data_IF_082650529965
#
_entry.id   IF_082650529965
#
_cell.length_a   1.000
_cell.length_b   1.000
_cell.length_c   1.000
_cell.angle_alpha   90.00
_cell.angle_beta   90.00
_cell.angle_gamma   90.00
#
_symmetry.space_group_name_H-M   'P 1'
#
loop_
_entity.id
_entity.type
_entity.pdbx_description
1 polymer ?
#
# COMPACT_ATOMS: atom_id res chain seq x y z
N UNK A 1 13.40 -23.54 -21.90
CA UNK A 1 14.21 -22.41 -21.32
C UNK A 1 13.81 -21.96 -20.66
N UNK A 2 14.15 -21.66 -18.97
CA UNK A 2 13.98 -20.41 -18.63
C UNK A 2 14.41 -19.55 -18.60
N UNK A 3 13.95 -18.07 -19.14
CA UNK A 3 14.94 -16.77 -19.01
C UNK A 3 15.22 -16.47 -17.34
N UNK A 4 16.63 -16.20 -17.04
CA UNK A 4 16.80 -15.51 -15.90
C UNK A 4 16.95 -13.61 -16.29
N UNK A 5 15.88 -13.54 -15.39
CA UNK A 5 16.12 -12.23 -15.53
C UNK A 5 15.65 -11.43 -14.23
N UNK A 6 15.94 -10.59 -13.62
CA UNK A 6 15.64 -9.39 -12.55
C UNK A 6 14.12 -8.95 -12.54
N UNK A 7 13.16 -8.98 -11.69
CA UNK A 7 12.10 -8.95 -11.93
C UNK A 7 12.02 -8.23 -10.65
N UNK A 8 10.95 -6.56 -10.81
CA UNK A 8 10.87 -6.02 -9.64
C UNK A 8 9.65 -5.15 -9.81
N UNK A 9 8.70 -4.54 -8.90
CA UNK A 9 7.62 -3.72 -8.81
C UNK A 9 7.94 -2.46 -8.56
N UNK A 10 7.55 -1.23 -9.01
CA UNK A 10 8.29 -0.12 -8.46
C UNK A 10 7.44 0.67 -7.37
N UNK A 11 7.52 -0.24 -6.52
CA UNK A 11 7.06 -0.12 -5.15
C UNK A 11 7.72 1.19 -4.26
N UNK A 12 7.84 2.59 -4.68
CA UNK A 12 8.82 3.11 -3.96
C UNK A 12 9.26 3.64 -2.22
N UNK A 13 8.00 3.20 -1.85
CA UNK A 13 7.89 3.50 -0.66
C UNK A 13 8.94 2.22 0.49
N UNK A 14 8.94 1.02 -0.11
CA UNK A 14 9.89 0.05 0.51
C UNK A 14 11.22 0.50 0.40
N UNK A 15 11.87 1.60 -0.49
CA UNK A 15 13.19 1.65 -0.40
C UNK A 15 13.46 3.08 0.24
N UNK A 16 12.54 3.79 1.06
CA UNK A 16 12.43 4.82 1.39
C UNK A 16 13.35 4.92 2.55
N UNK A 17 14.25 6.02 3.04
CA UNK A 17 15.15 6.03 4.23
C UNK A 17 14.23 5.74 5.21
N UNK A 18 12.76 6.74 5.37
CA UNK A 18 12.25 6.73 6.45
C UNK A 18 11.43 6.02 6.47
N UNK A 19 11.27 5.15 5.50
CA UNK A 19 10.49 3.58 5.75
C UNK A 19 11.03 2.42 6.48
N UNK A 20 12.59 2.46 5.83
CA UNK A 20 13.49 1.56 6.68
C UNK A 20 14.04 2.05 8.19
N UNK A 21 13.76 3.05 8.40
CA UNK A 21 13.41 3.47 10.25
C UNK A 21 12.51 3.38 10.34
N UNK A 22 11.27 3.64 10.15
CA UNK A 22 9.90 3.00 10.38
C UNK A 22 10.43 1.50 10.57
N UNK A 23 10.77 0.39 9.82
CA UNK A 23 10.63 -1.11 9.86
C UNK A 23 11.58 -1.30 11.32
N UNK A 24 12.62 -0.36 11.29
CA UNK A 24 13.75 -0.73 12.81
C UNK A 24 13.55 -0.01 14.07
N UNK A 25 12.33 0.92 13.81
CA UNK A 25 11.55 1.06 14.74
C UNK A 25 10.58 0.54 15.28
N UNK A 26 9.73 -0.61 14.92
CA UNK A 26 9.03 -1.17 15.29
C UNK A 26 9.12 -1.83 16.66
N UNK A 27 10.56 -2.29 17.17
CA UNK A 27 10.43 -3.03 18.36
C UNK A 27 10.13 -2.07 19.62
N UNK A 28 10.29 -1.00 19.18
CA UNK A 28 10.00 0.52 20.68
C UNK A 28 8.55 0.49 20.72
N UNK A 29 7.72 0.02 19.77
CA UNK A 29 6.04 0.08 20.41
C UNK A 29 5.59 -1.44 21.42
N UNK A 30 6.84 -1.87 21.38
CA UNK A 30 6.20 -3.36 22.15
C UNK A 30 5.45 -4.12 21.26
N UNK A 31 4.40 -4.71 21.84
CA UNK A 31 3.51 -5.49 21.84
C UNK A 31 2.59 -4.75 20.66
N UNK A 32 2.98 -5.03 19.37
CA UNK A 32 1.44 -4.37 18.35
C UNK A 32 0.03 -4.95 18.62
N UNK A 33 -0.86 -4.05 18.91
CA UNK A 33 -2.04 -3.91 18.90
C UNK A 33 -2.93 -3.59 17.66
N UNK A 34 -2.28 -2.19 17.19
CA UNK A 34 -3.72 -1.85 16.30
C UNK A 34 -2.70 -0.86 15.45
N UNK A 35 -2.94 -1.25 14.14
CA UNK A 35 -2.23 -0.37 13.05
C UNK A 35 -3.76 0.10 11.73
N UNK A 36 -3.33 1.71 11.83
CA UNK A 36 -4.19 2.57 10.36
C UNK A 36 -3.22 2.78 9.91
N UNK A 37 -3.24 1.98 8.88
CA UNK A 37 -2.64 2.78 7.15
C UNK A 37 -3.59 3.36 6.46
N UNK A 38 -3.19 4.64 6.22
CA UNK A 38 -4.02 5.52 5.54
C UNK A 38 -3.72 6.06 3.93
N UNK A 39 -4.43 6.22 2.96
CA UNK A 39 -4.00 7.11 1.45
C UNK A 39 -5.24 7.60 1.09
N UNK A 40 -5.97 8.62 1.75
CA UNK A 40 -7.06 9.30 1.40
C UNK A 40 -7.18 10.55 0.54
N UNK A 41 -7.06 10.05 -0.96
CA UNK A 41 -6.38 12.13 -1.71
C UNK A 41 -7.51 12.32 -2.30
N UNK A 42 -8.26 13.60 -2.49
CA UNK A 42 -9.13 13.70 -3.52
C UNK A 42 -7.92 14.17 -5.16
N UNK A 43 -9.16 13.25 -5.62
CA UNK A 43 -8.22 12.37 -7.45
C UNK A 43 -8.54 14.06 -8.00
N UNK A 44 -7.62 14.76 -8.61
CA UNK A 44 -7.64 16.07 -9.65
C UNK A 44 -8.43 15.49 -10.69
N UNK A 45 -9.04 14.33 -10.90
CA UNK A 45 -9.72 13.78 -12.25
C UNK A 45 -11.27 13.50 -11.90
N UNK A 46 -11.28 13.45 -10.31
CA UNK A 46 -12.18 13.11 -10.10
C UNK A 46 -13.92 14.29 -10.63
N UNK A 47 -13.56 15.51 -10.65
CA UNK A 47 -14.30 16.81 -11.43
C UNK A 47 -14.81 16.03 -12.55
N UNK A 48 -13.94 15.76 -13.16
CA UNK A 48 -13.96 15.66 -14.61
C UNK A 48 -15.06 14.21 -14.95
N UNK A 49 -14.74 13.31 -13.85
CA UNK A 49 -15.47 11.83 -14.31
C UNK A 49 -16.98 12.32 -13.48
N UNK A 50 -17.44 13.39 -13.23
CA UNK A 50 -18.22 14.39 -12.47
C UNK A 50 -19.23 14.88 -13.08
N UNK A 51 -18.18 15.54 -14.15
CA UNK A 51 -18.89 16.17 -15.39
C UNK A 51 -19.03 15.11 -16.66
N UNK A 52 -19.49 14.17 -16.43
CA UNK A 52 -19.59 12.61 -17.38
C UNK A 52 -17.94 12.25 -18.40
N UNK A 53 -17.18 12.72 -18.21
CA UNK A 53 -15.98 12.53 -18.73
C UNK A 53 -15.32 10.80 -18.16
N UNK A 54 -14.78 9.84 -18.92
CA UNK A 54 -14.30 9.19 -18.32
C UNK A 54 -12.48 8.57 -18.09
N UNK A 55 -12.02 9.32 -17.16
CA UNK A 55 -11.04 9.49 -16.92
C UNK A 55 -10.20 8.17 -16.57
N UNK A 56 -9.12 7.47 -17.12
CA UNK A 56 -8.52 6.29 -17.28
C UNK A 56 -8.35 5.48 -15.74
N UNK A 57 -8.35 6.54 -14.89
CA UNK A 57 -8.24 6.20 -12.92
C UNK A 57 -9.59 5.93 -12.30
N UNK A 58 -10.84 5.83 -13.47
CA UNK A 58 -11.99 5.62 -13.13
C UNK A 58 -12.47 4.70 -13.91
N UNK A 59 -11.79 4.33 -15.08
CA UNK A 59 -12.47 3.66 -15.99
C UNK A 59 -11.83 1.47 -16.09
N UNK A 60 -13.00 1.07 -15.75
CA UNK A 60 -12.29 -0.37 -15.16
C UNK A 60 -11.24 -1.17 -16.96
N UNK A 61 -11.43 -0.59 -17.69
CA UNK A 61 -11.02 -1.17 -18.69
C UNK A 61 -9.11 -0.54 -18.39
N UNK A 62 -8.84 -0.09 -17.55
CA UNK A 62 -7.66 0.46 -17.19
C UNK A 62 -7.34 -0.40 -15.80
N UNK A 63 -8.00 -0.96 -15.45
CA UNK A 63 -7.99 -2.21 -14.11
C UNK A 63 -7.44 -1.30 -12.71
N UNK A 64 -8.05 -0.13 -13.13
CA UNK A 64 -7.95 1.22 -11.72
C UNK A 64 -9.24 1.01 -10.63
N UNK A 65 -8.96 2.24 -9.65
CA UNK A 65 -9.89 2.15 -8.92
C UNK A 65 -8.99 2.42 -7.88
N UNK A 66 -9.92 2.98 -6.24
CA UNK A 66 -9.13 3.41 -5.62
C UNK A 66 -7.79 2.32 -4.66
N UNK A 67 -8.40 1.15 -4.42
CA UNK A 67 -7.46 0.17 -4.12
C UNK A 67 -6.53 -0.24 -4.70
N UNK A 68 -6.76 -0.34 -6.10
CA UNK A 68 -5.34 -0.56 -7.29
C UNK A 68 -4.26 0.57 -7.64
N UNK A 69 -4.79 2.03 -7.26
CA UNK A 69 -3.88 2.82 -7.64
C UNK A 69 -3.18 3.74 -6.21
N UNK A 70 -4.08 3.99 -5.07
CA UNK A 70 -3.13 4.76 -4.12
C UNK A 70 -3.53 3.45 -2.83
N UNK A 71 -4.78 3.07 -2.68
CA UNK A 71 -4.87 1.54 -1.75
C UNK A 71 -3.39 0.80 -2.11
N UNK A 72 -2.93 0.38 -3.05
CA UNK A 72 -1.55 -0.33 -3.38
C UNK A 72 -0.52 -0.27 -2.36
N UNK A 73 -0.54 1.45 -2.03
CA UNK A 73 0.67 2.00 -1.13
C UNK A 73 0.91 1.38 0.52
N UNK A 74 -0.78 1.35 1.26
CA UNK A 74 -1.26 1.03 1.88
C UNK A 74 -1.05 -0.83 2.32
N UNK A 75 -1.28 -0.98 1.03
CA UNK A 75 -1.60 -2.73 1.78
C UNK A 75 -0.48 -3.17 1.13
N UNK A 76 0.74 -2.53 -0.25
CA UNK A 76 2.19 -3.00 -0.29
C UNK A 76 2.87 -2.73 1.20
N UNK A 77 2.66 -1.63 1.70
CA UNK A 77 3.34 -1.57 3.09
C UNK A 77 2.96 -2.27 4.21
N UNK A 78 1.40 -2.43 4.47
CA UNK A 78 1.25 -3.88 5.30
C UNK A 78 2.32 -4.98 4.66
N UNK A 79 2.01 -5.50 3.87
CA UNK A 79 2.64 -6.61 3.03
C UNK A 79 4.29 -6.66 3.48
N UNK A 80 5.31 -5.12 3.40
CA UNK A 80 6.30 -5.19 3.42
C UNK A 80 6.73 -5.13 4.90
N UNK A 81 5.49 -4.96 5.77
CA UNK A 81 6.10 -4.63 6.87
C UNK A 81 6.02 -6.08 8.06
N UNK A 82 4.82 -6.76 7.54
CA UNK A 82 4.02 -7.77 8.72
C UNK A 82 4.31 -9.15 7.21
N UNK A 83 4.21 -9.10 5.92
CA UNK A 83 3.85 -10.32 5.39
C UNK A 83 2.35 -10.05 4.52
N UNK A 84 2.31 -12.04 4.71
CA UNK A 84 0.86 -12.48 4.74
C UNK A 84 0.19 -12.49 5.61
N UNK A 85 -0.79 -11.50 5.89
CA UNK A 85 -2.21 -11.84 7.08
C UNK A 85 -2.81 -13.31 6.92
N UNK A 86 -3.38 -13.63 8.16
CA UNK A 86 -4.12 -15.04 8.25
C UNK A 86 -5.69 -14.29 7.33
N UNK A 87 -6.48 -13.61 7.47
CA UNK A 87 -7.38 -13.05 6.70
C UNK A 87 -7.30 -11.41 6.08
N UNK A 88 -8.64 -11.66 5.38
CA UNK A 88 -8.76 -10.24 4.77
C UNK A 88 -10.19 -10.19 5.08
N UNK A 89 -10.81 -9.06 4.82
CA UNK A 89 -11.96 -8.60 4.85
C UNK A 89 -12.09 -6.74 4.52
N UNK A 90 -12.84 -6.98 3.11
CA UNK A 90 -12.66 -5.48 2.74
C UNK A 90 -14.35 -5.16 2.31
N UNK A 91 -14.50 -3.48 1.98
CA UNK A 91 -15.60 -2.96 1.75
C UNK A 91 -15.53 -1.54 0.91
N UNK A 92 -15.86 -1.54 0.14
CA UNK A 92 -15.87 -0.16 -1.11
C UNK A 92 -17.28 0.15 -1.50
N UNK A 93 -17.25 1.46 -1.66
CA UNK A 93 -18.17 2.10 -2.61
C UNK A 93 -17.75 2.17 -3.63
N UNK A 94 -18.97 1.63 -4.83
CA UNK A 94 -18.05 1.79 -5.86
C UNK A 94 -18.45 2.94 -7.00
N UNK A 95 -17.93 3.62 -7.93
CA UNK A 95 -18.64 4.16 -8.33
C UNK A 95 -19.85 3.78 -9.86
N UNK A 96 -20.78 4.88 -10.72
CA UNK A 96 -21.36 4.16 -11.51
C UNK A 96 -20.45 3.01 -12.53
N UNK A 97 -19.04 3.62 -13.08
CA UNK A 97 -18.26 2.91 -13.51
C UNK A 97 -17.64 1.50 -13.47
N UNK A 98 -18.20 0.89 -12.11
CA UNK A 98 -17.96 -0.31 -11.75
C UNK A 98 -16.46 -0.08 -10.59
N UNK A 99 -15.66 0.78 -10.77
CA UNK A 99 -14.47 0.57 -9.91
C UNK A 99 -14.79 1.43 -8.58
N UNK A 100 -14.30 0.80 -7.43
CA UNK A 100 -14.11 1.70 -6.06
C UNK A 100 -13.82 2.98 -5.75
N UNK A 101 -14.56 3.93 -5.51
CA UNK A 101 -14.45 5.47 -5.43
C UNK A 101 -12.98 5.19 -4.28
N UNK A 102 -13.47 4.43 -2.76
CA UNK A 102 -13.14 4.54 -1.83
C UNK A 102 -13.26 3.28 -0.64
N UNK A 103 -12.59 3.08 -0.10
CA UNK A 103 -13.07 1.56 0.89
C UNK A 103 -12.08 1.27 1.93
N UNK A 104 -12.46 0.62 2.69
CA UNK A 104 -11.63 -0.19 3.84
C UNK A 104 -11.47 -1.52 3.83
N UNK A 105 -10.09 -1.94 4.27
CA UNK A 105 -9.54 -3.17 4.48
C UNK A 105 -9.38 -3.60 5.74
N UNK A 106 -9.38 -4.44 6.24
CA UNK A 106 -9.13 -5.20 7.56
C UNK A 106 -8.33 -6.14 7.00
N UNK A 107 -7.01 -6.40 7.66
CA UNK A 107 -5.85 -7.74 7.89
C UNK A 107 -6.16 -8.17 9.44
N UNK A 108 -6.09 -9.02 9.62
CA UNK A 108 -5.86 -10.05 10.73
C UNK A 108 -4.90 -10.57 10.51
N UNK A 109 -3.32 -10.49 11.85
CA UNK A 109 -2.42 -10.74 11.81
C UNK A 109 -2.30 -11.53 13.43
N UNK A 110 -3.05 -12.20 13.53
CA UNK A 110 -3.18 -12.67 14.93
C UNK A 110 -3.79 -12.25 16.13
N UNK A 111 -2.04 -11.33 16.85
CA UNK A 111 -2.03 -10.50 17.75
C UNK A 111 -2.48 -9.16 17.57
N UNK A 112 -2.80 -8.88 16.62
CA UNK A 112 -2.75 -7.04 15.87
C UNK A 112 -3.66 -7.29 14.38
N UNK A 113 -4.62 -6.20 14.18
CA UNK A 113 -5.18 -5.98 12.97
C UNK A 113 -4.77 -4.70 12.18
N UNK A 114 -4.40 -4.75 11.46
CA UNK A 114 -4.47 -3.15 10.59
C UNK A 114 -5.61 -3.17 9.41
N UNK A 115 -5.90 -1.96 9.76
CA UNK A 115 -7.12 -1.10 9.20
C UNK A 115 -6.21 -0.77 7.78
N UNK A 116 -6.67 -0.67 6.61
CA UNK A 116 -6.31 0.31 5.46
C UNK A 116 -7.61 0.85 5.40
N UNK A 117 -7.34 2.39 4.94
CA UNK A 117 -8.07 3.46 4.04
C UNK A 117 -7.44 3.90 2.91
N UNK A 118 -8.25 3.93 1.90
CA UNK A 118 -8.07 4.40 0.52
C UNK A 118 -9.69 5.09 -0.06
N UNK A 119 -9.37 6.55 -0.74
CA UNK A 119 -10.26 7.08 -0.96
C UNK A 119 -9.28 8.00 -2.08
N UNK A 120 -9.87 7.95 -3.55
CA UNK A 120 -9.87 8.84 -4.54
C UNK A 120 -11.08 9.81 -4.19
N UNK A 121 -11.89 10.22 -3.71
CA UNK A 121 -13.00 10.93 -3.90
C UNK A 121 -12.97 11.64 -2.66
N UNK A 122 -12.41 11.87 -1.56
CA UNK A 122 -12.06 12.43 -0.27
C UNK A 122 -10.64 12.86 -0.09
N UNK A 123 -10.48 13.49 0.69
CA UNK A 123 -9.12 13.99 1.54
C UNK A 123 -8.99 13.39 2.97
N UNK A 124 -8.06 12.93 3.25
CA UNK A 124 -7.94 12.53 4.76
C UNK A 124 -6.54 13.29 4.93
N UNK A 125 -6.73 13.75 6.29
CA UNK A 125 -5.85 14.62 7.05
C UNK A 125 -4.74 13.46 8.29
N UNK A 126 -5.64 12.57 8.60
CA UNK A 126 -5.13 11.59 9.63
C UNK A 126 -3.95 10.90 8.98
N UNK A 127 -2.83 10.63 9.79
CA UNK A 127 -1.93 10.41 9.44
C UNK A 127 -1.69 8.54 9.83
N UNK A 128 -1.03 7.66 9.07
CA UNK A 128 -0.89 6.69 9.12
C UNK A 128 -0.29 6.29 10.99
N UNK A 129 -0.74 5.20 11.69
CA UNK A 129 -0.20 4.95 13.11
C UNK A 129 -0.33 3.56 13.15
N UNK A 130 0.98 3.13 13.71
CA UNK A 130 1.10 1.17 14.12
C UNK A 130 1.14 1.78 16.19
N UNK A 131 0.11 1.45 16.91
CA UNK A 131 0.52 1.17 17.99
C UNK A 131 0.27 -0.29 18.94
N UNK A 132 1.27 0.48 19.93
CA UNK A 132 1.56 -0.88 20.80
C UNK A 132 1.63 -0.81 22.05
N UNK A 133 1.90 -1.23 23.15
CA UNK A 133 2.30 -0.91 24.30
C UNK A 133 2.63 -0.57 25.29
N UNK A 134 3.96 -0.31 24.11
CA UNK A 134 4.60 0.68 24.93
C UNK A 134 4.37 2.43 24.22
N UNK A 135 3.53 2.93 23.46
CA UNK A 135 4.22 3.95 22.50
C UNK A 135 3.08 3.20 21.35
N UNK A 136 3.19 4.54 20.31
CA UNK A 136 3.15 4.72 18.94
C UNK A 136 4.06 5.03 18.04
N UNK A 137 4.00 4.88 16.71
CA UNK A 137 4.78 5.03 15.49
C UNK A 137 3.95 6.06 14.46
N UNK A 138 3.85 6.93 14.42
CA UNK A 138 2.98 8.07 13.86
C UNK A 138 3.65 8.37 12.70
N UNK A 139 3.33 7.94 11.17
CA UNK A 139 3.67 8.69 10.22
C UNK A 139 2.54 9.18 9.20
N UNK A 140 3.17 10.76 8.81
CA UNK A 140 2.90 11.40 8.24
C UNK A 140 2.16 11.21 6.83
N UNK A 141 2.08 10.24 5.66
CA UNK A 141 2.09 10.19 4.45
C UNK A 141 2.48 8.35 4.56
N UNK A 142 1.80 7.52 4.42
CA UNK A 142 2.86 6.35 4.46
C UNK A 142 3.76 6.20 3.46
N UNK A 143 2.80 6.37 2.10
CA UNK A 143 3.33 6.48 0.92
C UNK A 143 4.55 7.25 0.07
N UNK A 144 4.95 8.04 1.06
CA UNK A 144 6.44 8.93 1.27
C UNK A 144 6.70 8.94 2.50
N UNK A 145 6.57 8.39 3.64
CA UNK A 145 7.24 8.07 4.30
C UNK A 145 7.83 9.26 4.85
N UNK A 146 7.63 10.94 4.64
CA UNK A 146 8.05 11.65 4.98
C UNK A 146 8.92 12.07 6.31
N UNK A 147 7.67 11.65 7.51
CA UNK A 147 7.98 12.80 8.67
C UNK A 147 7.52 10.65 9.38
N UNK A 148 8.80 10.28 10.68
CA UNK A 148 8.41 9.07 11.54
C UNK A 148 8.60 9.63 13.00
N UNK A 149 7.55 9.74 13.26
CA UNK A 149 7.57 10.01 15.15
C UNK A 149 7.26 8.99 15.93
N UNK A 150 8.02 8.91 16.76
CA UNK A 150 7.99 7.43 18.10
C UNK A 150 7.08 8.70 19.14
N UNK A 151 6.38 8.28 20.07
CA UNK A 151 5.65 8.71 21.10
C UNK A 151 5.06 7.50 22.28
N UNK A 152 6.33 7.78 23.00
CA UNK A 152 6.25 6.55 24.15
C UNK A 152 5.43 6.98 24.91
N UNK A 153 5.01 5.78 26.24
CA UNK A 153 3.71 5.61 27.07
C UNK A 153 4.40 6.98 27.71
N UNK A 154 3.58 7.48 27.99
CA UNK A 154 3.92 8.46 29.07
C UNK A 154 5.05 9.44 28.83
N UNK A 155 5.70 9.44 27.75
CA UNK A 155 7.00 10.46 27.50
C UNK A 155 6.58 11.02 26.35
N UNK A 156 7.48 12.16 25.80
CA UNK A 156 7.66 13.31 24.76
C UNK A 156 7.53 12.17 23.33
N UNK A 157 6.94 12.98 22.61
CA UNK A 157 7.27 12.71 21.19
C UNK A 157 9.02 12.59 20.68
N UNK A 158 8.91 11.84 20.23
CA UNK A 158 10.33 11.59 18.90
C UNK A 158 10.52 11.93 17.77
N UNK A 159 11.02 12.54 17.18
CA UNK A 159 11.16 12.34 15.30
C UNK A 159 12.40 11.63 15.30
N UNK A 160 11.76 10.53 14.06
CA UNK A 160 12.79 9.77 14.11
C UNK A 160 13.29 9.91 12.35
N UNK A 161 12.35 10.84 11.93
CA UNK A 161 13.20 11.41 10.66
C UNK A 161 14.32 11.50 10.24
N UNK A 162 14.64 11.22 9.21
CA UNK A 162 16.10 10.81 8.06
C UNK A 162 15.83 12.13 6.88
N UNK A 163 16.81 13.28 6.85
CA UNK A 163 16.20 13.79 5.45
C UNK A 163 16.08 13.01 3.92
N UNK A 164 15.32 12.93 3.44
CA UNK A 164 15.10 12.20 2.00
C UNK A 164 15.40 13.44 0.72
N UNK A 165 15.61 12.43 -0.20
CA UNK A 165 16.04 13.42 -1.75
C UNK A 165 14.93 13.61 -2.26
N UNK A 166 14.57 14.84 -2.67
CA UNK A 166 13.46 15.65 -3.45
C UNK A 166 12.72 14.20 -4.34
N UNK A 167 13.51 14.08 -5.20
CA UNK A 167 13.04 12.96 -5.60
C UNK A 167 12.49 11.46 -5.14
N UNK A 168 12.11 11.24 -4.26
CA UNK A 168 11.75 9.98 -3.62
C UNK A 168 12.33 8.62 -4.56
N UNK A 169 12.05 8.55 -6.32
CA UNK A 169 12.56 7.38 -6.90
C UNK A 169 13.73 7.14 -7.36
N UNK A 170 14.59 8.05 -6.72
CA UNK A 170 16.00 7.63 -6.51
C UNK A 170 16.61 6.39 -5.92
N UNK A 171 15.59 6.18 -4.15
CA UNK A 171 16.33 5.15 -3.61
C UNK A 171 15.71 3.50 -4.37
N UNK A 172 14.62 3.78 -4.96
CA UNK A 172 14.17 2.39 -5.64
C UNK A 172 14.92 2.26 -7.15
N UNK A 173 15.36 3.38 -7.40
CA UNK A 173 16.22 2.87 -8.94
C UNK A 173 17.55 2.58 -8.56
N UNK A 174 18.46 3.26 -7.35
CA UNK A 174 19.48 2.64 -6.69
C UNK A 174 19.10 0.79 -6.09
N UNK A 175 18.46 0.90 -5.69
CA UNK A 175 17.68 -0.82 -5.08
C UNK A 175 17.66 -1.34 -6.86
N UNK A 176 17.28 -1.24 -7.59
CA UNK A 176 17.41 -2.06 -8.79
C UNK A 176 18.27 -2.03 -9.45
N UNK A 177 18.99 -0.79 -9.83
CA UNK A 177 20.35 -1.07 -10.03
C UNK A 177 20.85 -2.06 -9.71
N UNK A 178 21.27 -1.85 -8.20
CA UNK A 178 22.06 -3.00 -7.40
C UNK A 178 21.48 -4.59 -7.62
N UNK A 179 20.13 -4.48 -7.61
CA UNK A 179 19.99 -5.93 -7.87
C UNK A 179 20.05 -6.44 -9.19
N UNK A 180 20.14 -5.85 -10.58
CA UNK A 180 20.56 -5.98 -11.78
C UNK A 180 22.44 -6.27 -11.58
N UNK A 181 22.89 -5.47 -11.43
CA UNK A 181 24.37 -5.81 -10.83
C UNK A 181 24.68 -7.39 -10.23
N UNK A 182 24.05 -7.08 -8.95
CA UNK A 182 24.54 -8.26 -8.30
C UNK A 182 23.61 -9.89 -9.17
N UNK A 183 22.89 -9.75 -10.06
CA UNK A 183 22.29 -11.00 -10.70
C UNK A 183 21.29 -11.50 -9.77
N UNK A 184 20.68 -10.84 -8.77
CA UNK A 184 19.85 -10.73 -7.53
C UNK A 184 18.40 -11.13 -8.50
N UNK A 185 17.93 -12.49 -8.76
CA UNK A 185 16.69 -12.96 -9.53
C UNK A 185 15.49 -12.91 -8.52
N UNK A 186 16.02 -13.53 -7.16
CA UNK A 186 15.13 -13.89 -5.90
C UNK A 186 15.34 -12.72 -4.94
N UNK A 187 14.16 -12.01 -4.95
CA UNK A 187 14.85 -10.79 -3.60
C UNK A 187 13.02 -10.31 -2.81
N UNK A 188 13.50 -10.32 -1.86
CA UNK A 188 12.08 -10.06 -0.99
C UNK A 188 10.81 -9.13 -1.39
N UNK A 189 11.46 -7.94 -2.69
CA UNK A 189 10.45 -7.45 -3.32
C UNK A 189 9.59 -8.25 -3.81
N UNK A 190 10.20 -9.43 -4.34
CA UNK A 190 9.14 -10.16 -4.87
C UNK A 190 7.78 -10.93 -3.86
N UNK A 191 8.02 -11.27 -2.73
CA UNK A 191 7.84 -11.95 -2.04
C UNK A 191 6.49 -10.74 -1.78
N UNK A 192 6.86 -9.47 -1.31
CA UNK A 192 6.28 -8.43 -1.55
C UNK A 192 5.13 -8.08 -2.74
N UNK A 193 5.50 -8.70 -3.62
CA UNK A 193 4.56 -8.02 -4.88
C UNK A 193 3.62 -9.41 -5.22
N UNK A 194 3.78 -10.25 -4.35
CA UNK A 194 3.01 -11.63 -5.08
C UNK A 194 2.25 -11.43 -3.56
N UNK A 195 2.15 -11.20 -2.58
CA UNK A 195 1.31 -11.08 -1.36
C UNK A 195 0.23 -10.09 -1.82
N UNK A 196 0.63 -8.55 -1.89
CA UNK A 196 0.31 -7.62 -2.43
C UNK A 196 -0.77 -7.68 -3.54
N UNK A 197 -0.12 -8.56 -4.83
CA UNK A 197 -1.31 -8.73 -5.76
C UNK A 197 -2.97 -9.71 -5.59
N UNK A 198 -2.20 -10.73 -4.45
CA UNK A 198 -3.02 -11.90 -4.32
C UNK A 198 -4.12 -11.00 -3.28
N UNK A 199 -3.52 -10.33 -2.44
CA UNK A 199 -4.52 -10.21 -1.25
C UNK A 199 -5.75 -8.31 -2.57
N UNK A 200 -4.75 -7.62 -3.49
CA UNK A 200 -5.09 -6.71 -4.10
C UNK A 200 -7.11 -7.67 -4.77
N UNK A 201 -6.42 -8.85 -5.28
CA UNK A 201 -7.31 -9.97 -6.16
C UNK A 201 -8.57 -10.39 -5.17
N UNK A 202 -7.87 -10.47 -3.89
CA UNK A 202 -8.99 -10.73 -3.01
C UNK A 202 -9.83 -9.88 -2.62
N UNK A 203 -9.56 -8.87 -1.68
CA UNK A 203 -10.17 -7.40 -1.86
C UNK A 203 -10.61 -7.52 -2.97
N UNK A 204 -10.96 -7.41 -4.68
CA UNK A 204 -11.76 -6.87 -5.34
C UNK A 204 -12.56 -7.87 -5.61
N UNK A 205 -12.72 -9.35 -5.36
CA UNK A 205 -13.45 -10.32 -5.09
C UNK A 205 -14.33 -9.89 -4.53
N UNK A 206 -14.34 -9.46 -3.01
CA UNK A 206 -14.82 -8.94 -2.08
C UNK A 206 -16.00 -7.69 -2.40
N UNK A 207 -15.42 -6.88 -2.92
CA UNK A 207 -15.81 -5.08 -3.19
C UNK A 207 -16.77 -5.53 -4.53
N UNK A 208 -16.81 -6.41 -5.34
CA UNK A 208 -17.50 -6.14 -6.88
C UNK A 208 -16.96 -5.74 -7.36
N UNK A 209 -15.52 -5.43 -7.61
CA UNK A 209 -15.08 -4.38 -8.64
C UNK A 209 -14.60 -5.72 -9.44
N UNK A 210 -14.78 -5.58 -10.98
CA UNK A 210 -14.06 -6.18 -11.77
C UNK A 210 -13.87 -5.90 -12.68
N UNK A 211 -12.79 -5.89 -13.48
CA UNK A 211 -12.10 -5.83 -14.53
C UNK A 211 -12.27 -6.83 -15.96
N UNK A 212 -12.11 -6.36 -17.24
CA UNK A 212 -12.44 -6.75 -18.45
C UNK A 212 -11.30 -8.10 -18.62
N UNK A 213 -10.65 -7.89 -18.25
CA UNK A 213 -9.11 -9.13 -18.10
C UNK A 213 -9.64 -10.20 -17.30
N UNK A 214 -10.42 -9.76 -16.16
CA UNK A 214 -10.89 -10.76 -15.25
C UNK A 214 -11.36 -12.36 -15.86
N UNK A 215 -12.59 -11.56 -17.08
CA UNK A 215 -13.38 -12.59 -18.56
C UNK A 215 -12.34 -13.16 -18.73
N UNK A 216 -11.00 -12.92 -19.18
CA UNK A 216 -10.66 -13.23 -20.42
C UNK A 216 -9.69 -14.82 -19.73
N UNK A 217 -9.43 -14.74 -18.78
CA UNK A 217 -8.92 -16.05 -17.85
C UNK A 217 -9.83 -17.19 -17.93
N UNK A 218 -11.62 -16.96 -17.94
CA UNK A 218 -11.81 -17.97 -17.88
C UNK A 218 -11.59 -19.02 -19.26
N UNK A 219 -11.77 -18.23 -20.24
CA UNK A 219 -11.81 -18.41 -21.70
C UNK A 219 -10.73 -19.27 -22.06
N UNK A 220 -9.47 -19.14 -21.82
CA UNK A 220 -8.56 -19.90 -21.35
C UNK A 220 -7.85 -21.17 -20.06
N UNK A 221 -9.01 -21.86 -19.74
CA UNK A 221 -9.16 -22.64 -19.00
C UNK A 221 -10.27 -23.76 -19.12
N UNK A 222 -11.04 -23.19 -19.84
CA UNK A 222 -12.05 -24.69 -20.62
C UNK A 222 -11.80 -24.62 -21.98
#
# INVERSE_FOLDING_TARGET
>A
MKIRVVLFEAFKTASLPNFITLQQALPKVGKIRKVLLNYCQYSSRYQRYLDGENPNTFNPAFSNGSIMDIGFYVLASAAALWGEPHSVHATASLLDSGVDAHGTVQLNYGDFDVTLMHSKVSDSTIPSEIQGEAGSLVIEKISECQRVTFIPRGGKPQDLSLPQHINTMLYEAETFARLVEENEVNHAGLVTSRITSALATEIRRQTGVKFPADDVSQQATA
#
